data_IF_594520519503
#
_entry.id   IF_594520519503
#
_cell.length_a   1.000
_cell.length_b   1.000
_cell.length_c   1.000
_cell.angle_alpha   90.00
_cell.angle_beta   90.00
_cell.angle_gamma   90.00
#
_symmetry.space_group_name_H-M   'P 1'
#
loop_
_entity.id
_entity.type
_entity.pdbx_description
1 polymer ?
#
# COMPACT_ATOMS: atom_id res chain seq x y z
N UNK A 1 5.18 4.47 14.43
CA UNK A 1 3.94 3.43 14.04
C UNK A 1 4.30 2.26 15.67
N UNK A 2 2.65 1.73 16.03
CA UNK A 2 2.03 1.16 17.28
C UNK A 2 2.99 -0.32 16.22
N UNK A 3 3.37 -0.86 17.12
CA UNK A 3 3.79 -2.18 17.08
C UNK A 3 2.19 -2.88 16.37
N UNK A 4 1.41 -3.10 16.90
CA UNK A 4 0.22 -3.75 16.62
C UNK A 4 0.23 -3.17 15.54
N UNK A 5 -0.08 -2.33 14.76
CA UNK A 5 -0.61 -1.78 13.71
C UNK A 5 0.73 -2.34 12.74
N UNK A 6 2.38 -2.40 13.15
CA UNK A 6 2.82 -3.03 12.18
C UNK A 6 2.60 -4.62 11.75
N UNK A 7 1.91 -4.79 12.98
CA UNK A 7 1.66 -6.74 13.14
C UNK A 7 0.78 -6.81 11.98
N UNK A 8 -0.25 -5.95 11.82
CA UNK A 8 -1.39 -5.91 11.28
C UNK A 8 -1.54 -5.32 9.36
N UNK A 9 -0.20 -4.37 9.47
CA UNK A 9 0.14 -4.31 8.33
C UNK A 9 1.04 -5.15 7.33
N UNK A 10 1.68 -5.66 8.58
CA UNK A 10 2.50 -7.80 7.86
C UNK A 10 1.33 -8.83 7.20
N UNK A 11 0.70 -8.75 7.92
CA UNK A 11 -0.40 -10.09 7.65
C UNK A 11 -1.45 -9.66 6.43
N UNK A 12 -1.66 -8.16 6.48
CA UNK A 12 -2.40 -7.69 5.10
C UNK A 12 -1.46 -8.06 4.12
N UNK A 13 -0.08 -7.33 3.97
CA UNK A 13 0.75 -7.54 3.04
C UNK A 13 0.89 -8.80 2.11
N UNK A 14 1.13 -10.18 3.67
CA UNK A 14 0.90 -11.32 2.96
C UNK A 14 -0.77 -11.47 2.52
N UNK A 15 -1.59 -10.81 2.63
CA UNK A 15 -2.82 -11.06 1.87
C UNK A 15 -2.57 -11.07 0.63
N UNK A 16 -1.87 -9.75 0.23
CA UNK A 16 -1.85 -9.35 -0.69
C UNK A 16 -1.11 -9.70 -1.65
N UNK A 17 -0.46 -10.60 -1.23
CA UNK A 17 1.03 -11.42 -2.06
C UNK A 17 0.08 -12.69 -2.49
N UNK A 18 -0.97 -13.10 -1.73
CA UNK A 18 -1.94 -14.31 -2.24
C UNK A 18 -2.33 -13.98 -3.61
N UNK A 19 -2.84 -12.43 -3.64
CA UNK A 19 -3.62 -12.36 -4.46
C UNK A 19 -2.70 -12.43 -5.56
N UNK A 20 -1.39 -11.38 -5.70
CA UNK A 20 -0.32 -11.24 -6.69
C UNK A 20 1.08 -12.02 -7.14
N UNK A 21 1.12 -12.35 -5.70
CA UNK A 21 2.12 -12.87 -5.58
C UNK A 21 3.27 -12.45 -6.08
N UNK A 22 4.47 -12.89 -7.25
CA UNK A 22 5.60 -12.20 -7.35
C UNK A 22 5.22 -11.31 -8.44
N UNK A 23 4.23 -10.70 -8.68
CA UNK A 23 3.72 -9.19 -9.04
C UNK A 23 3.76 -7.98 -8.53
N UNK A 24 4.16 -8.21 -7.08
CA UNK A 24 3.91 -6.87 -5.95
C UNK A 24 5.68 -6.33 -6.54
N UNK A 25 5.61 -5.34 -6.32
CA UNK A 25 6.88 -4.74 -6.31
C UNK A 25 7.20 -3.82 -5.31
N UNK A 26 6.01 -2.87 -5.25
CA UNK A 26 6.10 -2.46 -3.83
C UNK A 26 5.31 -2.06 -3.44
N UNK A 27 4.72 -1.62 -1.66
CA UNK A 27 3.94 -1.65 -1.69
C UNK A 27 4.30 -0.04 -0.84
N UNK A 28 3.33 1.23 -0.51
CA UNK A 28 3.78 2.09 -0.06
C UNK A 28 2.91 2.44 0.98
N UNK A 29 2.69 2.90 2.25
CA UNK A 29 2.07 3.43 3.24
C UNK A 29 1.96 4.92 2.98
N UNK A 30 1.06 5.69 3.26
CA UNK A 30 0.84 7.61 3.18
C UNK A 30 -0.19 7.17 4.04
N UNK A 31 -0.29 8.69 3.83
CA UNK A 31 -1.49 9.52 4.65
C UNK A 31 -1.17 9.64 6.33
N UNK A 32 -2.13 9.76 6.77
CA UNK A 32 -2.12 9.95 8.60
C UNK A 32 -1.04 8.67 9.28
N UNK A 33 -1.18 7.43 8.54
CA UNK A 33 -0.39 6.25 9.77
C UNK A 33 1.38 6.52 8.92
N UNK A 34 1.75 7.08 7.66
CA UNK A 34 2.78 6.93 7.35
C UNK A 34 3.77 8.57 7.88
N UNK A 35 2.42 9.20 8.46
CA UNK A 35 3.06 10.93 8.91
C UNK A 35 3.26 10.40 10.48
N UNK A 36 2.59 9.03 10.56
CA UNK A 36 2.66 9.18 12.19
C UNK A 36 1.66 9.72 12.96
N UNK A 37 0.93 10.81 12.66
CA UNK A 37 -0.99 11.02 12.67
C UNK A 37 -1.50 10.05 13.34
N UNK A 38 -1.46 8.88 12.96
CA UNK A 38 -2.30 7.66 13.49
C UNK A 38 -2.76 7.61 14.33
N UNK A 39 -4.29 7.41 14.21
CA UNK A 39 -5.41 7.16 15.63
C UNK A 39 -5.96 6.14 15.15
N UNK A 40 -6.42 5.18 16.26
CA UNK A 40 -7.36 3.91 16.32
C UNK A 40 -8.41 3.98 15.09
N UNK A 41 -9.36 4.98 14.77
CA UNK A 41 -10.30 4.72 14.22
C UNK A 41 -9.59 5.97 12.57
N UNK A 42 -8.22 5.45 12.69
CA UNK A 42 -7.55 6.94 11.11
C UNK A 42 -7.74 5.45 10.30
N UNK A 43 -7.95 5.93 8.67
CA UNK A 43 -7.39 5.47 7.50
C UNK A 43 -6.18 4.70 7.70
N UNK A 44 -6.00 3.79 7.12
CA UNK A 44 -4.57 3.47 6.39
C UNK A 44 -4.46 3.14 4.81
N UNK A 45 -3.85 4.03 4.49
CA UNK A 45 -4.15 4.06 2.92
C UNK A 45 -2.39 3.39 3.22
N UNK A 46 -2.53 2.02 1.81
CA UNK A 46 -2.18 1.44 0.99
C UNK A 46 -2.00 1.40 -0.61
N UNK A 47 -0.91 1.79 -0.67
CA UNK A 47 -0.70 1.09 -2.82
C UNK A 47 0.27 0.42 -2.83
N UNK A 48 -0.64 -0.06 -3.84
CA UNK A 48 -0.28 -1.73 -4.19
C UNK A 48 0.95 -1.35 -5.39
N UNK A 49 1.85 -1.28 -5.76
CA UNK A 49 2.52 -1.04 -6.80
C UNK A 49 2.88 -2.84 -7.72
N UNK A 50 2.40 -3.18 -8.63
CA UNK A 50 2.33 -4.38 -9.16
C UNK A 50 3.12 -4.20 -10.92
N UNK A 51 3.76 -5.06 -11.25
CA UNK A 51 4.34 -5.44 -12.59
C UNK A 51 3.29 -6.13 -13.61
N UNK A 52 2.04 -4.80 -13.49
CA UNK A 52 1.06 -5.75 -14.43
C UNK A 52 0.11 -4.47 -15.59
N UNK A 53 -0.20 -4.68 -16.59
CA UNK A 53 -1.05 -3.28 -16.99
C UNK A 53 -2.50 -3.46 -16.35
N UNK A 54 -2.88 -2.08 -16.27
CA UNK A 54 -3.96 -1.65 -15.75
C UNK A 54 -5.66 -2.40 -16.26
N UNK A 55 -4.89 -3.20 -17.56
CA UNK A 55 -6.14 -4.19 -17.97
C UNK A 55 -6.07 -5.71 -16.76
N UNK A 56 -4.98 -5.99 -16.76
CA UNK A 56 -4.81 -6.95 -15.80
C UNK A 56 -5.00 -6.77 -14.34
N UNK A 57 -4.84 -5.91 -13.91
CA UNK A 57 -5.40 -5.14 -12.82
C UNK A 57 -6.98 -5.36 -12.66
N UNK A 58 -7.51 -5.05 -13.30
CA UNK A 58 -8.82 -5.30 -13.58
C UNK A 58 -9.64 -6.49 -13.01
N UNK A 59 -8.92 -7.59 -13.92
CA UNK A 59 -8.86 -9.10 -13.21
C UNK A 59 -8.83 -9.30 -11.71
N UNK A 60 -8.45 -8.46 -11.32
CA UNK A 60 -8.01 -8.90 -9.38
C UNK A 60 -8.59 -7.76 -8.52
N UNK A 61 -9.28 -7.09 -9.11
CA UNK A 61 -9.94 -5.49 -8.10
C UNK A 61 -11.16 -6.13 -7.42
N UNK A 62 -12.33 -7.25 -7.75
CA UNK A 62 -12.58 -7.94 -6.75
C UNK A 62 -12.42 -8.59 -5.48
N UNK A 63 -11.12 -9.76 -5.86
CA UNK A 63 -10.39 -10.18 -5.14
C UNK A 63 -9.42 -9.16 -4.22
N UNK A 64 -9.03 -8.49 -4.06
CA UNK A 64 -8.53 -7.44 -3.51
C UNK A 64 -9.67 -6.68 -2.69
N UNK A 65 -10.82 -6.38 -3.27
CA UNK A 65 -11.79 -5.74 -2.37
C UNK A 65 -12.32 -6.57 -0.99
N UNK A 66 -12.55 -7.74 -1.40
CA UNK A 66 -13.30 -8.66 -0.94
C UNK A 66 -12.35 -9.53 0.25
N UNK A 67 -10.97 -9.22 -0.27
CA UNK A 67 -10.25 -9.74 0.75
C UNK A 67 -9.95 -8.65 1.70
N UNK A 68 -9.62 -7.35 1.26
CA UNK A 68 -10.21 -6.26 1.96
C UNK A 68 -11.03 -6.08 3.41
N UNK A 69 -12.02 -6.32 2.55
CA UNK A 69 -13.36 -6.06 3.81
C UNK A 69 -13.39 -7.20 4.96
N UNK A 70 -13.20 -8.56 4.34
CA UNK A 70 -12.54 -9.57 5.23
C UNK A 70 -11.49 -9.46 6.41
N UNK A 71 -10.63 -8.43 6.19
CA UNK A 71 -9.25 -7.99 6.89
C UNK A 71 -9.92 -7.07 7.80
N UNK A 72 -10.53 -6.12 6.95
CA UNK A 72 -10.95 -5.03 8.31
C UNK A 72 -12.10 -5.37 9.24
N UNK A 73 -12.51 -6.35 8.68
CA UNK A 73 -14.37 -7.02 9.51
C UNK A 73 -13.11 -7.23 10.82
N UNK A 74 -11.99 -8.72 10.77
CA UNK A 74 -11.69 -9.19 11.43
C UNK A 74 -10.92 -8.94 12.27
N UNK A 75 -10.24 -7.35 12.06
CA UNK A 75 -9.31 -6.88 13.08
C UNK A 75 -9.60 -5.85 13.13
N UNK A 76 -10.91 -5.21 13.30
CA UNK A 76 -11.22 -4.04 13.47
C UNK A 76 -10.13 -2.69 12.48
N UNK A 77 -10.34 -2.74 11.36
CA UNK A 77 -9.32 -2.19 10.70
C UNK A 77 -9.72 -1.02 9.55
N UNK A 78 -9.65 0.04 8.66
CA UNK A 78 -9.96 0.49 7.93
C UNK A 78 -8.97 0.73 7.11
N UNK A 79 -8.35 -0.32 6.40
CA UNK A 79 -7.54 -0.70 5.21
C UNK A 79 -8.48 0.15 4.21
N UNK A 80 -7.11 0.60 3.34
CA UNK A 80 -7.74 1.34 2.11
C UNK A 80 -6.83 1.43 1.03
N UNK A 81 -7.15 0.48 0.31
CA UNK A 81 -5.82 -0.49 -0.60
C UNK A 81 -6.14 0.46 -1.76
N UNK A 82 -4.90 0.65 -2.97
CA UNK A 82 -5.10 1.44 -4.35
C UNK A 82 -3.90 0.27 -4.71
N UNK A 83 -4.47 -0.53 -5.82
CA UNK A 83 -3.37 -1.61 -6.98
C UNK A 83 -3.08 -0.77 -7.93
N UNK A 84 -2.04 -0.44 -8.18
CA UNK A 84 -1.49 0.30 -9.36
C UNK A 84 -1.09 -0.34 -10.22
N UNK A 85 -0.24 0.04 -11.56
CA UNK A 85 0.53 -0.36 -12.45
C UNK A 85 1.76 0.19 -11.77
N UNK A 86 3.05 -0.68 -11.68
CA UNK A 86 4.13 0.31 -11.27
C UNK A 86 4.74 1.17 -12.52
N UNK A 87 5.10 0.90 -13.49
CA UNK A 87 5.50 1.50 -15.08
C UNK A 87 4.21 2.82 -15.11
N UNK A 88 3.18 2.83 -14.81
CA UNK A 88 1.98 3.64 -15.20
C UNK A 88 1.93 4.38 -14.01
N UNK A 89 2.45 4.46 -12.63
CA UNK A 89 2.80 5.16 -11.37
C UNK A 89 3.99 5.86 -11.58
N UNK A 90 5.24 5.13 -11.75
CA UNK A 90 6.67 6.05 -12.12
C UNK A 90 6.63 7.14 -13.03
N UNK A 91 5.56 6.63 -14.46
CA UNK A 91 5.67 7.51 -15.49
C UNK A 91 4.79 8.82 -15.10
N UNK A 92 3.83 8.41 -14.09
CA UNK A 92 3.11 9.93 -13.90
C UNK A 92 3.83 10.64 -12.63
N UNK A 93 4.57 10.20 -12.06
CA UNK A 93 5.50 10.83 -11.25
C UNK A 93 6.15 11.54 -11.52
N UNK A 94 6.70 10.84 -12.59
CA UNK A 94 7.83 12.05 -13.71
C UNK A 94 7.22 13.16 -13.83
N UNK A 95 6.08 13.01 -14.64
CA UNK A 95 5.44 13.57 -15.44
C UNK A 95 4.08 14.78 -14.90
N UNK A 96 4.17 14.47 -13.69
CA UNK A 96 3.33 15.49 -12.23
C UNK A 96 4.38 16.03 -11.67
N UNK A 97 5.34 16.86 -11.56
CA UNK A 97 6.46 16.89 -10.36
C UNK A 97 5.89 17.81 -9.12
N UNK A 98 4.49 18.39 -8.85
CA UNK A 98 3.58 18.52 -7.83
C UNK A 98 3.23 17.65 -6.96
N UNK A 99 2.80 16.18 -7.68
CA UNK A 99 2.67 14.61 -7.25
C UNK A 99 3.94 13.94 -6.75
N UNK A 100 4.94 14.32 -7.54
CA UNK A 100 5.87 13.25 -6.84
C UNK A 100 6.39 13.86 -5.81
N UNK A 101 6.62 15.39 -5.76
CA UNK A 101 7.26 16.06 -4.66
C UNK A 101 6.33 16.04 -3.34
N UNK A 102 4.74 15.76 -3.42
CA UNK A 102 4.06 15.45 -2.38
C UNK A 102 4.02 14.22 -1.83
N UNK A 103 4.26 12.91 -2.90
CA UNK A 103 4.35 11.71 -2.35
C UNK A 103 5.74 11.74 -1.54
N UNK A 104 6.48 12.41 -2.15
CA UNK A 104 8.14 12.52 -1.51
C UNK A 104 8.22 13.03 -0.28
N UNK A 105 7.29 14.21 0.18
CA UNK A 105 7.15 14.88 1.78
C UNK A 105 6.66 13.65 2.51
N UNK A 106 5.62 12.91 2.09
CA UNK A 106 4.70 12.03 2.93
C UNK A 106 5.86 10.70 3.11
N UNK A 107 6.20 10.30 2.31
CA UNK A 107 7.70 9.24 2.30
C UNK A 107 8.64 9.85 3.18
N UNK A 108 8.98 10.61 3.39
CA UNK A 108 10.07 10.98 3.90
C UNK A 108 9.60 11.39 5.57
N UNK A 109 8.31 12.01 5.49
CA UNK A 109 7.98 12.35 7.05
C UNK A 109 7.47 10.93 7.78
N UNK A 110 7.33 10.20 7.06
CA UNK A 110 7.00 8.67 7.43
C UNK A 110 7.06 7.42 6.57
N UNK A 111 8.22 7.57 5.93
CA UNK A 111 9.18 6.91 5.22
C UNK A 111 9.21 5.22 5.74
N UNK A 112 9.10 5.16 7.25
CA UNK A 112 9.20 3.91 7.91
C UNK A 112 8.34 3.19 7.26
N UNK A 113 7.10 2.81 6.75
CA UNK A 113 6.31 2.13 6.20
C UNK A 113 6.67 1.70 4.77
N UNK A 114 7.58 2.09 4.13
CA UNK A 114 7.98 2.13 2.47
C UNK A 114 9.55 1.19 2.44
N UNK A 115 10.80 1.71 3.20
CA UNK A 115 11.87 0.92 3.39
C UNK A 115 11.87 -0.17 4.06
N UNK A 116 11.05 -0.67 4.78
CA UNK A 116 10.84 -1.27 5.63
C UNK A 116 10.33 -2.41 4.97
N UNK A 117 9.40 -2.11 4.44
CA UNK A 117 8.18 -3.32 3.39
C UNK A 117 8.74 -3.36 2.50
N UNK A 118 9.67 -2.68 1.81
CA UNK A 118 10.62 -2.65 0.13
C UNK A 118 11.57 -4.21 0.13
N UNK A 119 12.48 -3.78 1.31
CA UNK A 119 13.28 -4.55 1.61
C UNK A 119 12.72 -6.21 2.64
N UNK A 120 11.93 -5.81 2.83
CA UNK A 120 11.41 -7.24 3.24
C UNK A 120 10.36 -8.37 2.80
N UNK A 121 9.80 -7.56 1.40
CA UNK A 121 8.50 -8.13 0.88
C UNK A 121 8.96 -7.96 -0.71
N UNK A 122 9.79 -7.53 -1.36
CA UNK A 122 10.12 -7.29 -2.78
C UNK A 122 11.24 -7.72 -3.10
N UNK A 123 12.01 -8.03 -1.66
CA UNK A 123 13.55 -8.84 -1.72
C UNK A 123 13.09 -10.30 -2.45
#
# INVERSE_FOLDING_TARGET
MPKMMQDLIEQYVEEIKKIYGSYVRQIILYGSCARGDFRPDSDVDIMILVDMSDLELKAYAQQLSYMTYDFNMDHDTDIKPIAKSEAHFNKWIVNYPFYSSKLAEQISNGSYGIENMDAKYLA
#
